data_IF_892307085642
#
_entry.id   IF_892307085642
#
_cell.length_a   1.000
_cell.length_b   1.000
_cell.length_c   1.000
_cell.angle_alpha   90.00
_cell.angle_beta   90.00
_cell.angle_gamma   90.00
#
_symmetry.space_group_name_H-M   'P 1'
#
loop_
_entity.id
_entity.type
_entity.pdbx_description
1 polymer ?
#
# COMPACT_ATOMS: atom_id res chain seq x y z
N UNK A 1 12.32 -20.37 -10.71
CA UNK A 1 12.18 -21.33 -11.55
C UNK A 1 12.93 -22.46 -11.33
N UNK A 2 12.87 -23.74 -11.38
CA UNK A 2 13.55 -25.03 -11.76
C UNK A 2 12.91 -25.95 -12.27
N UNK A 3 14.00 -26.34 -12.80
CA UNK A 3 13.45 -27.63 -13.38
C UNK A 3 14.29 -28.97 -13.40
N UNK A 4 13.79 -30.17 -13.25
CA UNK A 4 14.24 -31.34 -13.18
C UNK A 4 13.95 -32.14 -14.40
N UNK A 5 15.24 -32.73 -14.77
CA UNK A 5 15.12 -33.76 -15.81
C UNK A 5 15.58 -34.94 -15.91
N UNK A 6 14.78 -35.35 -15.68
CA UNK A 6 14.61 -36.96 -15.33
C UNK A 6 15.40 -37.57 -16.58
N UNK A 7 16.09 -37.25 -17.67
CA UNK A 7 17.01 -38.18 -18.99
C UNK A 7 18.21 -37.97 -18.35
N UNK A 8 18.51 -36.74 -18.05
CA UNK A 8 20.16 -36.48 -17.64
C UNK A 8 20.20 -36.14 -15.73
N UNK A 9 19.18 -36.82 -14.97
CA UNK A 9 18.68 -36.86 -13.79
C UNK A 9 19.75 -35.53 -13.16
N UNK A 10 19.38 -34.76 -13.89
CA UNK A 10 19.87 -33.13 -13.26
C UNK A 10 18.36 -32.23 -12.77
N UNK A 11 18.74 -31.27 -11.90
CA UNK A 11 18.18 -30.37 -11.17
C UNK A 11 18.70 -28.73 -11.69
N UNK A 12 18.39 -28.29 -12.52
CA UNK A 12 18.61 -26.57 -12.90
C UNK A 12 17.78 -26.01 -12.50
N UNK A 13 18.52 -24.54 -11.60
CA UNK A 13 17.79 -24.00 -10.76
C UNK A 13 18.51 -22.41 -10.81
N UNK A 14 17.49 -21.43 -11.50
CA UNK A 14 17.31 -20.07 -11.27
C UNK A 14 17.77 -19.76 -9.78
N UNK A 15 18.73 -18.46 -9.89
CA UNK A 15 19.41 -17.68 -8.46
C UNK A 15 18.81 -16.63 -8.84
N UNK A 16 17.97 -15.63 -8.34
CA UNK A 16 18.04 -13.96 -7.96
C UNK A 16 19.36 -13.33 -7.86
N UNK A 17 19.28 -12.61 -8.19
CA UNK A 17 20.27 -12.02 -8.24
C UNK A 17 20.36 -10.62 -6.29
N UNK A 18 18.94 -10.58 -5.84
CA UNK A 18 18.69 -10.07 -4.88
C UNK A 18 18.56 -11.34 -3.47
N UNK A 19 18.84 -11.28 -2.69
CA UNK A 19 19.16 -11.81 -1.44
C UNK A 19 18.34 -11.99 -1.04
N UNK A 20 17.16 -11.23 -0.66
CA UNK A 20 15.71 -11.76 -0.53
C UNK A 20 15.11 -12.60 -0.74
N UNK A 21 15.27 -13.01 -2.16
CA UNK A 21 14.78 -14.15 -2.89
C UNK A 21 15.51 -14.97 -2.89
N UNK A 22 16.23 -14.80 -2.14
CA UNK A 22 17.25 -16.73 -2.14
C UNK A 22 16.51 -17.59 -1.24
N UNK A 23 15.63 -17.45 -0.76
CA UNK A 23 14.19 -18.45 -0.07
C UNK A 23 13.49 -19.13 -0.92
N UNK A 24 13.44 -18.55 -2.51
CA UNK A 24 12.64 -18.90 -3.40
C UNK A 24 13.79 -19.93 -4.44
N UNK A 25 14.76 -20.07 -3.92
CA UNK A 25 15.66 -20.84 -4.55
C UNK A 25 16.18 -22.23 -3.97
N UNK A 26 16.05 -21.99 -2.53
CA UNK A 26 15.40 -23.31 -1.55
C UNK A 26 13.94 -24.00 -1.91
N UNK A 27 13.11 -23.17 -1.81
CA UNK A 27 11.85 -23.82 -1.99
C UNK A 27 11.99 -24.45 -3.52
N UNK A 28 12.24 -23.74 -4.39
CA UNK A 28 12.37 -24.68 -5.94
C UNK A 28 13.32 -25.68 -5.97
N UNK A 29 14.64 -25.83 -5.49
CA UNK A 29 15.19 -27.00 -5.21
C UNK A 29 14.58 -28.16 -4.48
N UNK A 30 14.21 -27.52 -3.61
CA UNK A 30 13.19 -28.56 -2.73
C UNK A 30 12.21 -29.33 -3.73
N UNK A 31 11.62 -28.25 -4.48
CA UNK A 31 10.45 -28.65 -5.23
C UNK A 31 11.09 -29.73 -6.37
N UNK A 32 12.07 -29.48 -6.81
CA UNK A 32 12.82 -30.12 -8.02
C UNK A 32 13.23 -31.39 -7.24
N UNK A 33 13.86 -31.55 -6.09
CA UNK A 33 14.25 -32.51 -5.40
C UNK A 33 12.67 -33.77 -5.14
N UNK A 34 11.60 -32.83 -5.00
CA UNK A 34 10.47 -33.87 -4.61
C UNK A 34 9.69 -34.58 -5.88
N UNK A 35 10.16 -33.94 -7.23
CA UNK A 35 9.84 -34.52 -8.72
C UNK A 35 10.56 -35.68 -8.38
N UNK A 36 12.17 -35.96 -8.22
CA UNK A 36 12.74 -37.11 -8.01
C UNK A 36 12.78 -37.95 -7.29
N UNK A 37 12.02 -37.75 -5.73
CA UNK A 37 12.27 -38.55 -4.88
C UNK A 37 10.56 -39.05 -5.27
N UNK A 38 9.45 -38.39 -5.83
CA UNK A 38 8.37 -38.87 -6.20
C UNK A 38 8.49 -39.97 -7.70
N UNK A 39 9.83 -39.66 -8.31
CA UNK A 39 9.78 -41.15 -9.11
C UNK A 39 10.82 -42.35 -8.86
N UNK A 40 11.24 -42.46 -7.50
CA UNK A 40 11.59 -43.40 -6.49
C UNK A 40 10.50 -44.16 -5.95
N UNK A 41 9.72 -43.01 -5.66
CA UNK A 41 8.01 -43.99 -5.08
C UNK A 41 7.96 -45.15 -5.92
N UNK A 42 7.35 -46.16 -5.42
CA UNK A 42 6.93 -47.46 -6.11
C UNK A 42 5.22 -47.20 -6.58
N UNK A 43 4.95 -47.65 -7.62
CA UNK A 43 3.70 -47.54 -8.11
C UNK A 43 2.28 -47.34 -7.28
N UNK A 44 3.00 -48.29 -5.98
CA UNK A 44 2.01 -49.07 -4.83
C UNK A 44 2.05 -47.81 -3.93
N UNK A 45 3.16 -46.98 -3.63
CA UNK A 45 3.48 -45.93 -2.63
C UNK A 45 2.60 -44.65 -3.31
N UNK A 46 3.06 -44.76 -4.75
CA UNK A 46 2.08 -43.31 -5.00
C UNK A 46 0.76 -43.42 -5.00
N UNK A 47 -0.10 -44.25 -5.52
CA UNK A 47 -1.41 -44.77 -5.63
C UNK A 47 -1.97 -44.47 -4.21
N UNK A 48 -1.17 -45.42 -3.15
CA UNK A 48 -1.64 -44.38 -1.44
C UNK A 48 -1.51 -43.35 -1.54
N UNK A 49 -0.15 -42.99 -1.77
CA UNK A 49 -0.08 -41.17 -1.44
C UNK A 49 -1.37 -40.00 -1.93
N UNK A 50 -1.59 -40.62 -3.59
CA UNK A 50 -2.49 -39.54 -4.38
C UNK A 50 -3.41 -39.30 -3.46
N UNK A 51 -4.60 -40.04 -3.11
CA UNK A 51 -5.59 -39.70 -2.60
C UNK A 51 -5.32 -38.52 -1.52
N UNK A 52 -4.90 -38.91 -0.10
CA UNK A 52 -3.91 -38.12 0.75
C UNK A 52 -3.46 -36.42 0.39
N UNK A 53 -2.67 -36.28 -0.97
CA UNK A 53 -2.48 -35.15 -1.38
C UNK A 53 -3.87 -34.27 -1.61
N UNK A 54 -4.89 -35.23 -2.55
CA UNK A 54 -5.91 -34.67 -3.14
C UNK A 54 -6.35 -33.65 -1.84
N UNK A 55 -7.02 -34.37 -0.79
CA UNK A 55 -7.35 -33.87 0.27
C UNK A 55 -6.50 -32.90 1.03
N UNK A 56 -5.19 -32.73 0.90
CA UNK A 56 -4.49 -31.82 1.45
C UNK A 56 -5.11 -30.46 0.50
N UNK A 57 -4.83 -30.52 -0.88
CA UNK A 57 -4.65 -29.60 -1.33
C UNK A 57 -6.56 -28.70 -1.58
N UNK A 58 -7.38 -29.72 -1.37
CA UNK A 58 -8.98 -29.93 -1.41
C UNK A 58 -9.21 -29.12 -0.14
N UNK A 59 -8.35 -29.42 1.23
CA UNK A 59 -8.69 -28.45 2.25
C UNK A 59 -7.89 -27.12 2.12
N UNK A 60 -7.23 -26.53 1.79
CA UNK A 60 -6.50 -24.99 1.23
C UNK A 60 -8.04 -24.58 0.53
N UNK A 61 -7.63 -23.09 1.02
CA UNK A 61 -8.69 -22.18 0.30
C UNK A 61 -8.46 -21.79 -0.82
N UNK A 62 -9.62 -21.77 -1.40
CA UNK A 62 -9.55 -21.44 -3.13
C UNK A 62 -9.01 -20.30 -3.67
N UNK A 63 -8.67 -19.29 -2.48
CA UNK A 63 -8.24 -18.06 -2.82
C UNK A 63 -6.88 -18.19 -2.81
N UNK A 64 -6.10 -19.40 -2.48
CA UNK A 64 -4.84 -19.71 -1.98
C UNK A 64 -4.25 -20.14 -3.64
N UNK A 65 -2.97 -19.33 -3.80
CA UNK A 65 -1.80 -18.81 -4.99
C UNK A 65 -1.57 -20.20 -5.58
N UNK A 66 -1.81 -21.14 -4.61
CA UNK A 66 -0.92 -22.70 -4.18
C UNK A 66 -1.90 -23.39 -5.72
N UNK A 67 -3.03 -23.38 -5.84
CA UNK A 67 -4.02 -23.77 -6.67
C UNK A 67 -3.77 -23.60 -7.60
N UNK A 68 -3.38 -21.91 -8.36
CA UNK A 68 -2.68 -21.59 -9.50
C UNK A 68 -1.31 -22.30 -9.70
N UNK A 69 -0.62 -22.64 -8.87
CA UNK A 69 0.67 -23.14 -9.11
C UNK A 69 0.56 -23.72 -9.73
N UNK A 70 -0.42 -25.10 -9.07
CA UNK A 70 -0.45 -26.53 -9.42
C UNK A 70 -0.91 -26.54 -10.74
N UNK A 71 -2.26 -25.46 -11.19
CA UNK A 71 -2.32 -25.95 -12.18
C UNK A 71 -2.15 -25.63 -13.41
N UNK A 72 -0.71 -23.99 -13.43
CA UNK A 72 -0.02 -24.39 -14.27
C UNK A 72 1.03 -24.53 -14.40
N UNK A 73 1.34 -25.33 -13.29
CA UNK A 73 2.76 -26.73 -13.61
C UNK A 73 1.82 -27.87 -14.05
N UNK A 74 0.99 -28.17 -13.74
CA UNK A 74 0.27 -29.54 -14.59
C UNK A 74 0.14 -28.89 -16.25
N UNK A 75 -0.43 -27.81 -16.28
CA UNK A 75 -0.47 -27.74 -17.59
C UNK A 75 -1.24 -27.92 -18.04
N UNK A 76 -1.35 -28.62 -19.54
CA UNK A 76 -1.49 -29.80 -20.43
C UNK A 76 -1.66 -31.22 -20.44
N UNK A 77 -0.44 -31.43 -19.18
CA UNK A 77 -0.30 -32.60 -18.78
C UNK A 77 -0.96 -33.24 -18.00
N UNK A 78 -1.95 -33.87 -17.83
CA UNK A 78 -2.94 -33.94 -16.14
C UNK A 78 -2.05 -35.39 -15.38
N UNK A 79 -1.26 -36.42 -16.17
CA UNK A 79 -0.45 -37.20 -15.14
C UNK A 79 0.45 -36.60 -14.90
N UNK A 80 0.85 -35.29 -14.58
CA UNK A 80 1.75 -34.62 -13.77
C UNK A 80 1.20 -34.08 -12.29
N UNK A 81 -0.19 -34.07 -12.38
CA UNK A 81 -0.69 -33.54 -11.19
C UNK A 81 -0.26 -34.27 -9.99
N UNK A 82 -0.47 -35.94 -9.57
CA UNK A 82 0.34 -36.44 -8.61
C UNK A 82 1.41 -36.10 -7.65
N UNK A 83 2.58 -35.71 -9.22
CA UNK A 83 3.78 -35.60 -8.72
C UNK A 83 4.22 -33.63 -8.31
N UNK A 84 3.24 -33.08 -9.09
CA UNK A 84 3.16 -31.57 -8.55
C UNK A 84 2.23 -31.34 -7.51
N UNK A 85 1.57 -32.12 -6.71
CA UNK A 85 0.69 -32.13 -5.68
C UNK A 85 1.97 -32.82 -4.68
N UNK A 86 2.27 -33.68 -4.80
CA UNK A 86 3.55 -33.90 -3.65
C UNK A 86 4.79 -33.24 -3.48
N UNK A 87 5.58 -32.17 -4.12
CA UNK A 87 6.41 -31.24 -4.21
C UNK A 87 5.89 -30.10 -4.06
N UNK A 88 4.43 -29.41 -4.36
CA UNK A 88 3.63 -27.64 -3.75
C UNK A 88 3.33 -28.28 -2.52
N UNK A 89 3.00 -29.60 -2.04
CA UNK A 89 2.03 -30.17 -0.63
C UNK A 89 3.40 -29.97 0.45
N UNK A 90 4.21 -30.76 -0.69
CA UNK A 90 5.86 -30.65 0.69
C UNK A 90 6.76 -29.62 0.79
N UNK A 91 6.92 -28.49 0.04
CA UNK A 91 7.20 -27.33 0.25
C UNK A 91 6.68 -26.40 0.42
N UNK A 92 5.39 -26.39 0.41
CA UNK A 92 4.89 -24.76 0.67
C UNK A 92 3.43 -24.94 1.68
N UNK A 93 3.23 -26.89 2.51
CA UNK A 93 1.85 -26.78 2.87
C UNK A 93 2.33 -27.10 4.43
N UNK A 94 2.52 -26.42 5.60
CA UNK A 94 2.55 -26.42 6.83
C UNK A 94 0.97 -26.60 7.77
N UNK A 95 0.80 -27.86 8.30
CA UNK A 95 -0.27 -27.63 9.34
C UNK A 95 0.05 -27.58 10.53
N UNK A 96 -0.69 -27.43 11.59
CA UNK A 96 -0.12 -27.48 13.49
C UNK A 96 0.20 -29.05 13.51
N UNK A 97 1.02 -29.58 13.68
CA UNK A 97 1.14 -30.78 13.96
C UNK A 97 1.40 -31.75 12.42
N UNK A 98 1.70 -31.09 11.39
CA UNK A 98 2.21 -32.03 10.11
C UNK A 98 1.09 -32.33 9.72
N UNK A 99 1.33 -32.95 8.70
CA UNK A 99 0.06 -33.75 7.40
C UNK A 99 -0.35 -35.14 8.17
N UNK A 100 -1.14 -35.87 7.41
CA UNK A 100 -1.07 -37.15 7.08
C UNK A 100 -0.27 -37.59 7.61
N UNK A 101 0.08 -38.68 8.64
CA UNK A 101 1.49 -39.51 9.21
C UNK A 101 1.92 -40.10 7.90
N UNK A 102 1.32 -40.84 6.80
CA UNK A 102 1.88 -41.39 5.75
C UNK A 102 2.52 -40.10 4.94
N UNK A 103 2.07 -39.23 4.78
CA UNK A 103 3.05 -38.17 4.02
C UNK A 103 3.90 -37.62 4.58
N UNK A 104 3.94 -37.48 5.59
CA UNK A 104 5.14 -37.24 6.64
C UNK A 104 6.04 -38.27 6.98
N UNK A 105 6.03 -39.49 6.95
CA UNK A 105 6.67 -40.48 6.61
C UNK A 105 7.54 -40.59 5.25
N UNK A 106 6.52 -40.69 4.33
CA UNK A 106 6.89 -40.54 3.02
C UNK A 106 8.15 -38.95 2.85
N UNK A 107 8.03 -37.58 2.83
CA UNK A 107 8.67 -36.88 2.84
C UNK A 107 9.85 -37.10 4.07
N UNK A 108 9.64 -37.64 4.99
CA UNK A 108 10.69 -37.26 5.73
C UNK A 108 12.30 -38.58 5.38
N UNK A 109 11.89 -39.35 4.07
CA UNK A 109 12.82 -39.87 3.81
C UNK A 109 13.78 -39.11 2.12
N UNK A 110 13.55 -37.81 2.49
CA UNK A 110 14.12 -36.62 1.66
C UNK A 110 14.19 -35.30 2.25
N UNK A 111 13.29 -35.05 3.11
CA UNK A 111 13.74 -33.97 4.01
C UNK A 111 13.65 -34.15 5.67
N UNK A 112 14.95 -33.74 6.03
CA UNK A 112 15.36 -33.79 7.10
C UNK A 112 14.53 -32.73 7.98
N UNK A 113 13.83 -31.57 7.68
CA UNK A 113 12.89 -31.02 8.51
C UNK A 113 12.06 -29.83 7.77
N UNK A 114 10.98 -31.03 7.39
CA UNK A 114 10.30 -30.35 6.71
C UNK A 114 9.02 -28.76 6.91
N UNK A 115 9.36 -28.38 7.99
CA UNK A 115 8.70 -27.50 8.93
C UNK A 115 9.54 -26.48 8.87
N UNK A 116 10.73 -26.80 8.78
CA UNK A 116 11.81 -25.55 8.29
C UNK A 116 11.98 -25.37 6.80
N UNK A 117 11.56 -26.54 5.79
CA UNK A 117 11.37 -25.77 4.66
C UNK A 117 10.11 -25.35 4.61
N UNK A 118 9.02 -25.76 5.11
CA UNK A 118 7.67 -24.59 4.42
C UNK A 118 8.28 -23.20 5.35
N UNK A 119 8.68 -23.18 6.59
CA UNK A 119 9.26 -21.42 7.05
C UNK A 119 10.12 -20.65 5.72
N UNK A 120 10.83 -21.38 5.38
CA UNK A 120 12.07 -20.64 4.03
C UNK A 120 10.67 -20.23 3.05
N UNK A 121 9.42 -21.05 2.90
CA UNK A 121 8.49 -20.47 1.71
C UNK A 121 7.54 -19.62 2.29
N UNK A 122 7.21 -19.58 3.38
CA UNK A 122 6.07 -18.72 4.01
C UNK A 122 7.04 -17.57 4.28
N UNK A 123 8.44 -17.46 4.72
CA UNK A 123 9.27 -16.33 4.86
C UNK A 123 9.23 -15.53 3.79
N UNK A 124 10.12 -15.53 2.78
CA UNK A 124 10.13 -15.31 1.58
C UNK A 124 8.57 -14.76 0.66
N UNK A 125 7.84 -15.42 0.63
CA UNK A 125 6.83 -14.69 -0.21
C UNK A 125 5.87 -14.05 0.95
N UNK A 126 5.88 -14.26 2.39
CA UNK A 126 5.31 -13.46 3.37
C UNK A 126 5.94 -12.03 3.16
N UNK A 127 7.45 -11.65 2.67
CA UNK A 127 7.88 -10.35 2.67
C UNK A 127 7.10 -9.77 1.65
N UNK A 128 7.22 -10.31 0.55
CA UNK A 128 6.36 -9.61 -0.49
C UNK A 128 4.79 -9.16 -0.39
N UNK A 129 4.20 -9.83 0.54
CA UNK A 129 3.33 -9.85 0.63
C UNK A 129 2.70 -8.36 1.61
N UNK A 130 3.86 -8.22 2.57
CA UNK A 130 4.11 -7.30 3.38
C UNK A 130 4.57 -5.79 2.77
N UNK A 131 5.25 -6.62 1.99
CA UNK A 131 5.55 -5.25 1.14
C UNK A 131 4.54 -4.24 0.36
N UNK A 132 3.62 -5.52 -0.42
CA UNK A 132 2.72 -5.31 -1.29
C UNK A 132 1.20 -4.26 -0.26
N UNK A 133 1.32 -4.88 0.90
CA UNK A 133 0.68 -4.11 1.85
C UNK A 133 0.41 -2.94 2.25
N UNK A 134 2.27 -2.91 2.39
CA UNK A 134 2.70 -1.67 2.97
C UNK A 134 2.52 -0.37 2.40
N UNK A 135 2.90 -1.19 0.78
CA UNK A 135 2.43 0.19 -0.10
C UNK A 135 1.12 0.82 -0.49
N UNK A 136 -0.07 -0.64 -0.69
CA UNK A 136 -1.07 0.07 -0.19
C UNK A 136 -2.20 0.75 0.99
N UNK A 137 -1.05 0.64 1.77
CA UNK A 137 -1.73 1.32 2.85
C UNK A 137 -1.34 2.71 2.84
N UNK A 138 0.46 3.17 2.07
CA UNK A 138 1.09 4.04 2.33
C UNK A 138 0.16 5.29 1.02
N UNK A 139 -0.16 4.34 0.06
CA UNK A 139 -1.13 4.99 -1.08
C UNK A 139 -2.22 5.73 -0.59
N UNK A 140 -2.71 4.41 0.09
CA UNK A 140 -4.12 5.14 0.86
C UNK A 140 -4.24 6.22 1.40
N UNK A 141 -3.37 6.37 2.65
CA UNK A 141 -2.62 7.68 3.35
C UNK A 141 -2.39 8.44 2.56
N UNK A 142 -1.45 8.30 1.65
CA UNK A 142 -1.26 9.35 0.58
C UNK A 142 -2.42 10.54 0.43
N UNK A 143 -2.86 9.24 -0.25
CA UNK A 143 -4.60 9.74 -1.38
C UNK A 143 -5.37 10.71 -0.44
N UNK A 144 -5.64 10.76 1.17
CA UNK A 144 -6.06 11.08 2.04
C UNK A 144 -5.68 12.37 2.37
N UNK A 145 -4.18 12.63 2.39
CA UNK A 145 -3.32 13.49 2.85
C UNK A 145 -3.54 14.75 1.88
N UNK A 146 -3.39 14.37 0.38
CA UNK A 146 -3.70 14.67 -0.98
C UNK A 146 -5.45 15.81 -0.71
N UNK A 147 -6.20 15.44 -0.26
CA UNK A 147 -7.45 15.83 -0.54
C UNK A 147 -7.44 16.72 0.60
N UNK A 148 -7.47 16.33 1.34
CA UNK A 148 -7.14 17.25 3.17
C UNK A 148 -6.64 18.71 2.67
N UNK A 149 -5.58 18.55 2.07
CA UNK A 149 -4.43 19.54 1.14
C UNK A 149 -5.31 20.14 0.38
N UNK A 150 -5.51 20.02 -0.60
CA UNK A 150 -6.47 20.54 -1.77
C UNK A 150 -7.38 21.02 -0.78
N UNK A 151 -8.54 20.68 -0.12
CA UNK A 151 -9.44 21.03 0.60
C UNK A 151 -9.21 22.51 1.04
N UNK A 152 -8.04 22.27 2.27
CA UNK A 152 -7.35 23.59 2.92
C UNK A 152 -6.67 24.69 1.96
N UNK A 153 -6.20 23.91 0.60
CA UNK A 153 -6.06 25.38 -0.23
C UNK A 153 -7.08 25.85 -0.57
N UNK A 154 -8.26 25.47 -1.03
CA UNK A 154 -9.41 26.25 -1.39
C UNK A 154 -10.20 26.76 -0.47
N UNK A 155 -9.95 26.47 0.64
CA UNK A 155 -10.70 27.26 2.15
C UNK A 155 -9.79 28.19 2.11
N UNK A 156 -8.28 28.00 1.96
CA UNK A 156 -7.49 29.71 2.22
C UNK A 156 -7.39 30.39 1.13
N UNK A 157 -7.59 30.32 -0.51
CA UNK A 157 -8.20 30.92 -0.98
C UNK A 157 -9.45 31.59 -1.01
N UNK A 158 -10.34 31.03 -0.17
CA UNK A 158 -11.64 31.56 -0.34
C UNK A 158 -11.73 32.52 0.92
N UNK A 159 -10.77 32.50 2.24
CA UNK A 159 -10.88 33.11 3.21
C UNK A 159 -9.79 34.65 2.44
N UNK A 160 -9.25 33.84 2.42
CA UNK A 160 -8.03 35.67 1.65
C UNK A 160 -8.82 36.49 0.64
N UNK A 161 -9.69 35.38 -0.42
CA UNK A 161 -10.46 36.32 -1.34
C UNK A 161 -11.48 37.03 -0.30
N UNK A 162 -11.81 36.62 0.96
CA UNK A 162 -12.81 37.66 1.74
C UNK A 162 -12.25 39.02 2.58
N UNK A 163 -11.52 38.32 2.94
CA UNK A 163 -10.42 38.88 3.43
C UNK A 163 -9.86 40.19 2.56
N UNK A 164 -9.61 40.32 1.31
CA UNK A 164 -9.02 41.02 0.44
C UNK A 164 -10.28 42.02 0.13
N UNK A 165 -11.71 41.84 -0.32
CA UNK A 165 -12.98 42.46 0.01
C UNK A 165 -13.22 43.09 1.41
N UNK A 166 -13.19 42.62 2.15
CA UNK A 166 -13.37 43.31 3.60
C UNK A 166 -12.65 44.44 3.83
N UNK A 167 -10.88 44.02 3.51
CA UNK A 167 -9.95 45.18 3.74
C UNK A 167 -10.56 47.08 2.44
N UNK A 168 -10.57 46.16 1.66
CA UNK A 168 -11.39 47.08 0.05
C UNK A 168 -12.37 48.10 0.84
N UNK A 169 -13.48 46.69 1.13
CA UNK A 169 -14.58 47.99 1.66
C UNK A 169 -14.39 48.74 3.10
N UNK A 170 -13.81 48.21 3.59
CA UNK A 170 -13.36 48.73 4.73
C UNK A 170 -12.20 50.67 4.63
N UNK A 171 -11.24 49.84 3.49
CA UNK A 171 -10.13 51.22 3.28
C UNK A 171 -12.03 52.43 2.46
N UNK A 172 -12.33 51.59 1.87
CA UNK A 172 -13.69 52.42 1.09
C UNK A 172 -14.28 53.59 2.10
N UNK A 173 -15.05 52.84 3.37
CA UNK A 173 -16.14 53.21 4.32
C UNK A 173 -15.13 54.35 5.18
N UNK A 174 -13.83 54.23 5.37
CA UNK A 174 -13.40 55.04 6.31
C UNK A 174 -13.04 56.47 5.21
N UNK A 175 -12.56 56.17 4.64
CA UNK A 175 -12.42 57.66 3.33
C UNK A 175 -13.74 58.16 3.24
N UNK A 176 -14.71 57.30 3.13
CA UNK A 176 -16.11 58.42 2.67
C UNK A 176 -16.51 58.92 4.30
N UNK A 177 -16.00 58.27 5.46
CA UNK A 177 -16.57 59.16 6.71
C UNK A 177 -15.35 60.11 7.11
N UNK A 178 -13.88 59.63 6.78
CA UNK A 178 -13.34 61.10 7.23
C UNK A 178 -13.55 62.27 6.19
N UNK A 179 -14.06 61.51 4.73
CA UNK A 179 -14.63 63.18 4.12
C UNK A 179 -15.50 64.09 4.66
N UNK A 180 -16.48 63.20 5.83
CA UNK A 180 -17.78 63.96 6.28
C UNK A 180 -17.14 65.01 6.79
N UNK A 181 -18.07 65.67 7.18
CA UNK A 181 -18.21 66.91 8.51
C UNK A 181 -18.02 66.88 9.88
N UNK A 182 -17.61 67.30 10.59
CA UNK A 182 -17.68 66.98 12.22
C UNK A 182 -19.42 66.26 12.99
N UNK A 183 -20.00 67.30 11.99
CA UNK A 183 -21.40 67.41 12.64
C UNK A 183 -22.30 66.12 11.94
N UNK A 184 -21.83 65.54 10.88
CA UNK A 184 -22.38 64.30 9.93
C UNK A 184 -21.77 63.22 10.52
N UNK A 185 -20.41 62.77 10.88
CA UNK A 185 -19.58 62.31 11.83
C UNK A 185 -20.37 61.50 13.03
N UNK A 186 -20.47 62.86 13.61
CA UNK A 186 -21.35 62.47 15.15
C UNK A 186 -22.60 62.42 14.92
N UNK A 187 -23.40 61.85 13.71
CA UNK A 187 -24.50 61.83 13.73
C UNK A 187 -24.37 60.63 13.01
N UNK A 188 -23.66 60.22 12.34
CA UNK A 188 -23.41 58.26 11.25
C UNK A 188 -23.26 57.33 11.96
N UNK A 189 -24.79 56.08 12.33
CA UNK A 189 -24.39 55.08 12.56
C UNK A 189 -24.10 54.16 11.75
N UNK A 190 -23.46 53.22 11.85
CA UNK A 190 -22.72 51.98 11.17
C UNK A 190 -23.44 50.36 11.76
N UNK A 191 -23.65 49.41 11.01
CA UNK A 191 -23.89 48.22 11.32
C UNK A 191 -23.28 47.83 10.14
N UNK A 192 -22.38 46.09 10.53
CA UNK A 192 -22.34 45.88 9.40
C UNK A 192 -21.84 44.20 9.67
N UNK A 193 -21.87 43.10 8.72
CA UNK A 193 -21.69 42.00 9.23
C UNK A 193 -20.73 41.27 8.22
N UNK A 194 -19.25 40.85 9.41
CA UNK A 194 -17.97 40.57 8.88
C UNK A 194 -18.44 39.38 7.72
N UNK A 195 -17.79 38.81 7.51
CA UNK A 195 -17.49 37.86 6.78
C UNK A 195 -17.67 36.10 7.51
N UNK A 196 -16.90 36.32 8.47
CA UNK A 196 -17.16 35.43 9.46
C UNK A 196 -18.45 35.28 9.86
N UNK A 197 -18.98 35.66 9.82
CA UNK A 197 -20.54 35.79 10.47
C UNK A 197 -20.68 36.95 11.15
N UNK A 198 -19.59 37.73 11.55
CA UNK A 198 -19.40 38.70 13.41
C UNK A 198 -20.28 39.20 13.00
N UNK A 199 -21.54 40.10 13.92
CA UNK A 199 -21.94 40.98 13.50
C UNK A 199 -21.17 42.65 14.36
N UNK A 200 -21.47 43.07 13.69
CA UNK A 200 -21.11 44.82 14.46
C UNK A 200 -22.40 45.36 14.78
N UNK A 201 -22.69 45.27 15.33
CA UNK A 201 -24.76 46.12 15.57
C UNK A 201 -23.98 47.69 14.97
N UNK A 202 -25.58 48.09 15.10
CA UNK A 202 -25.40 49.89 14.57
C UNK A 202 -24.79 50.74 15.93
N UNK A 203 -24.13 50.97 15.75
CA UNK A 203 -23.25 52.11 16.04
C UNK A 203 -22.69 53.12 15.87
N UNK A 204 -22.65 54.79 16.92
CA UNK A 204 -21.11 54.98 16.16
C UNK A 204 -20.51 55.19 14.76
N UNK A 205 -20.04 55.44 13.87
CA UNK A 205 -19.35 55.41 12.68
C UNK A 205 -17.46 55.29 13.49
N UNK A 206 -17.11 55.66 13.92
CA UNK A 206 -16.10 55.48 14.89
C UNK A 206 -16.10 54.53 15.22
N UNK A 207 -16.59 54.00 16.00
CA UNK A 207 -16.77 52.63 16.91
C UNK A 207 -16.94 51.26 15.89
N UNK A 208 -18.06 51.25 14.70
CA UNK A 208 -17.89 50.33 14.32
C UNK A 208 -16.44 49.88 13.36
N UNK A 209 -16.41 51.34 12.58
CA UNK A 209 -15.14 51.48 12.03
C UNK A 209 -13.50 50.83 12.95
N UNK A 210 -13.76 51.42 14.30
CA UNK A 210 -12.36 50.86 15.32
C UNK A 210 -12.80 48.92 15.47
N UNK A 211 -13.86 48.81 15.36
CA UNK A 211 -13.77 47.23 15.66
C UNK A 211 -13.74 46.46 14.58
N UNK A 212 -14.18 46.70 13.03
CA UNK A 212 -13.87 46.37 11.86
C UNK A 212 -12.28 46.30 11.60
N UNK A 213 -11.43 47.35 12.01
CA UNK A 213 -10.48 46.99 11.87
C UNK A 213 -9.15 46.50 12.63
N UNK A 214 -10.15 46.09 13.94
CA UNK A 214 -9.32 45.11 14.73
C UNK A 214 -9.64 43.32 13.89
N UNK A 215 -10.96 43.62 13.53
CA UNK A 215 -10.97 42.11 13.14
C UNK A 215 -10.11 42.11 11.46
N UNK A 216 -10.22 42.95 11.25
CA UNK A 216 -9.58 42.90 9.26
C UNK A 216 -7.84 42.39 9.88
N UNK A 217 -7.99 43.40 10.96
CA UNK A 217 -6.20 42.90 11.30
C UNK A 217 -6.16 41.33 11.87
N UNK A 218 -6.57 40.88 12.70
CA UNK A 218 -6.73 39.77 12.95
C UNK A 218 -7.02 38.84 12.17
N UNK A 219 -7.88 38.93 11.11
CA UNK A 219 -7.54 38.07 9.83
C UNK A 219 -6.22 38.21 9.24
N UNK A 220 -5.93 39.38 8.78
CA UNK A 220 -4.92 39.54 7.73
C UNK A 220 -3.90 38.87 9.12
N UNK A 221 -3.86 38.91 10.36
CA UNK A 221 -2.51 37.94 10.83
C UNK A 221 -2.56 36.39 10.83
N UNK A 222 -3.59 35.81 10.15
CA UNK A 222 -4.12 34.28 10.62
C UNK A 222 -3.67 34.00 9.07
N UNK A 223 -3.57 34.69 7.89
CA UNK A 223 -3.40 33.78 6.75
C UNK A 223 -2.13 33.62 6.27
N UNK A 224 -0.55 34.44 7.03
CA UNK A 224 0.46 33.75 6.95
C UNK A 224 0.62 32.44 7.69
N UNK A 225 0.64 32.05 8.43
CA UNK A 225 0.77 30.86 8.90
C UNK A 225 0.14 29.72 8.49
N UNK A 226 -1.50 29.67 8.10
CA UNK A 226 -1.93 28.89 7.47
C UNK A 226 -1.65 28.18 6.11
N UNK A 227 -0.97 29.30 5.63
CA UNK A 227 -0.48 29.38 4.21
C UNK A 227 0.68 28.46 4.16
N UNK A 228 1.94 28.91 5.08
CA UNK A 228 3.25 28.13 5.25
C UNK A 228 2.66 26.73 5.69
N UNK A 229 1.48 26.26 7.00
CA UNK A 229 1.38 25.38 6.81
C UNK A 229 0.57 24.31 5.46
N UNK A 230 -0.28 24.79 4.71
CA UNK A 230 -0.99 24.34 3.70
C UNK A 230 0.39 24.26 2.70
N UNK A 231 1.86 24.73 2.35
CA UNK A 231 2.87 24.69 1.89
C UNK A 231 4.26 23.27 2.45
N UNK A 232 3.85 23.70 3.70
CA UNK A 232 4.65 22.25 4.15
C UNK A 232 3.87 21.03 4.14
N UNK A 233 2.60 21.38 4.17
CA UNK A 233 1.90 20.04 4.10
C UNK A 233 2.13 19.33 2.47
N UNK A 234 2.36 20.68 1.22
CA UNK A 234 2.67 19.98 0.00
C UNK A 234 3.72 19.56 -0.10
N UNK A 235 4.82 19.95 0.38
CA UNK A 235 6.20 19.63 0.57
C UNK A 235 6.29 18.24 1.07
N UNK A 236 5.80 18.13 2.12
CA UNK A 236 5.37 16.34 2.95
C UNK A 236 4.82 15.35 2.18
N UNK A 237 3.83 15.76 1.18
CA UNK A 237 2.69 14.89 0.23
C UNK A 237 4.09 14.55 -0.92
N UNK A 238 4.99 15.87 -1.56
CA UNK A 238 5.56 15.41 -2.60
C UNK A 238 6.59 14.28 -2.10
N UNK A 239 7.36 14.47 -0.95
CA UNK A 239 8.29 13.76 -0.30
C UNK A 239 7.72 11.77 -0.04
N UNK A 240 6.78 11.93 0.67
CA UNK A 240 5.89 10.71 0.55
C UNK A 240 5.57 10.05 -0.39
N UNK A 241 4.72 10.59 -1.88
CA UNK A 241 4.63 10.04 -3.21
C UNK A 241 6.33 9.70 -3.61
N UNK A 242 7.43 10.52 -3.49
CA UNK A 242 8.41 9.54 -3.98
C UNK A 242 9.00 8.60 -2.79
N UNK A 243 8.86 8.78 -1.84
CA UNK A 243 9.18 7.35 -0.76
C UNK A 243 7.61 6.06 -1.35
N UNK A 244 6.88 6.08 -1.41
CA UNK A 244 5.52 5.09 -2.39
C UNK A 244 6.06 4.74 -3.38
N UNK A 245 6.96 5.32 -4.32
CA UNK A 245 7.01 5.04 -5.92
C UNK A 245 8.45 4.39 -5.35
N UNK A 246 9.43 4.54 -4.36
CA UNK A 246 10.54 3.91 -4.39
C UNK A 246 10.10 2.52 -3.50
N UNK A 247 9.42 2.28 -3.10
CA UNK A 247 8.13 0.88 -2.59
C UNK A 247 7.98 0.13 -3.66
N UNK A 248 7.14 0.34 -4.75
CA UNK A 248 6.86 -0.36 -5.37
C UNK A 248 8.12 -0.61 -6.30
N UNK A 249 8.78 0.37 -6.52
CA UNK A 249 9.73 -0.08 -7.24
C UNK A 249 10.54 -1.02 -7.38
N UNK A 250 11.04 -0.92 -5.43
CA UNK A 250 11.56 -2.40 -4.87
C UNK A 250 10.72 -3.30 -5.54
N UNK A 251 9.22 -3.64 -4.53
CA UNK A 251 8.76 -4.81 -4.96
C UNK A 251 8.73 -5.18 -5.91
N UNK A 252 8.43 -4.49 -7.38
CA UNK A 252 8.52 -4.20 -8.66
C UNK A 252 10.25 -4.97 -9.10
N UNK A 253 10.83 -4.77 -8.77
CA UNK A 253 12.46 -5.27 -9.21
C UNK A 253 12.62 -6.76 -8.17
N UNK A 254 12.04 -7.10 -7.23
CA UNK A 254 11.66 -8.15 -6.58
C UNK A 254 11.02 -9.48 -7.79
N UNK A 255 9.57 -8.79 -8.00
CA UNK A 255 8.59 -9.83 -8.88
C UNK A 255 9.30 -9.93 -9.90
N UNK A 256 10.23 -9.06 -10.68
CA UNK A 256 10.40 -9.24 -12.82
C UNK A 256 12.00 -10.25 -12.21
N UNK A 257 12.30 -10.22 -11.16
CA UNK A 257 13.73 -11.78 -10.86
C UNK A 257 12.81 -13.12 -10.69
N UNK A 258 11.79 -13.07 -9.93
CA UNK A 258 10.89 -13.96 -10.25
C UNK A 258 10.13 -14.81 -11.13
N UNK A 259 10.07 -14.01 -12.48
CA UNK A 259 10.14 -14.31 -13.29
C UNK A 259 11.14 -13.95 -14.87
N UNK A 260 11.53 -14.90 -14.83
CA UNK A 260 13.21 -14.73 -15.92
C UNK A 260 12.47 -14.61 -17.58
N UNK A 261 11.35 -14.84 -17.13
CA UNK A 261 11.25 -15.06 -18.66
C UNK A 261 10.10 -13.63 -19.50
N UNK A 262 10.11 -12.56 -18.40
CA UNK A 262 9.05 -11.44 -18.63
C UNK A 262 10.04 -10.12 -18.92
N UNK A 263 11.44 -10.78 -18.52
CA UNK A 263 12.39 -9.28 -19.08
C UNK A 263 13.15 -9.72 -20.34
N UNK A 264 12.50 -9.84 -21.52
CA UNK A 264 12.67 -10.14 -22.83
C UNK A 264 12.11 -8.83 -23.09
N UNK A 265 12.94 -7.77 -24.31
CA UNK A 265 12.77 -6.58 -24.50
C UNK A 265 11.32 -6.77 -25.66
#
# INVERSE_FOLDING_TARGET
>A
MGCFEQGTNSIILYEPADPRLHGSVVTSAAHETLHAAWAQLTDAEQSALTPLLTSEVAAIPAADPIHAQIAGSVGTHPDHLPTEMFAYVGTQVWRPGGLAPQLEAAYARFITDRAALVAVYTGWNGMLERMATDIQAASQALATRQAENAQSQAQYAADAASVAYYRTAYQSKAAQVAAMSAGQQARLELSWAWWDGTKLPMAPAQVTLARAATLLARDEAALPPREAAIQSEAAAITAEHTRVQGLVADLQGLQNQLNPSSSAP
#
